data_IF_551127836785
#
_entry.id   IF_551127836785
#
_cell.length_a   1.000
_cell.length_b   1.000
_cell.length_c   1.000
_cell.angle_alpha   90.00
_cell.angle_beta   90.00
_cell.angle_gamma   90.00
#
_symmetry.space_group_name_H-M   'P 1'
#
loop_
_entity.id
_entity.type
_entity.pdbx_description
1 polymer ?
#
# COMPACT_ATOMS: atom_id res chain seq x y z
N UNK A 1 -29.53 -30.73 -17.68
CA UNK A 1 -30.88 -30.49 -18.28
C UNK A 1 -30.70 -29.17 -17.69
N UNK A 2 -30.69 -27.86 -18.05
CA UNK A 2 -31.61 -26.78 -19.10
C UNK A 2 -32.71 -25.84 -18.57
N UNK A 3 -32.50 -25.48 -18.89
CA UNK A 3 -33.41 -23.89 -18.96
C UNK A 3 -34.16 -23.24 -17.63
N UNK A 4 -34.09 -22.03 -17.62
CA UNK A 4 -34.86 -21.14 -17.63
C UNK A 4 -36.42 -20.50 -16.70
N UNK A 5 -35.78 -19.97 -15.82
CA UNK A 5 -36.73 -18.48 -14.86
C UNK A 5 -36.55 -17.32 -16.13
N UNK A 6 -37.55 -17.18 -17.01
CA UNK A 6 -37.76 -16.41 -17.65
C UNK A 6 -38.62 -15.89 -17.04
N UNK A 7 -38.49 -14.10 -17.04
CA UNK A 7 -39.11 -13.20 -16.77
C UNK A 7 -40.82 -13.49 -16.40
N UNK A 8 -40.79 -12.46 -15.52
CA UNK A 8 -42.05 -11.72 -15.56
C UNK A 8 -41.56 -10.16 -15.05
N UNK A 9 -41.38 -9.12 -15.34
CA UNK A 9 -41.23 -8.15 -14.87
C UNK A 9 -43.03 -7.35 -15.81
N UNK A 10 -43.64 -7.25 -15.10
CA UNK A 10 -44.84 -6.79 -15.37
C UNK A 10 -45.11 -5.20 -15.84
N UNK A 11 -45.08 -4.70 -16.96
CA UNK A 11 -44.76 -2.98 -17.07
C UNK A 11 -45.83 -2.46 -16.79
N UNK A 12 -45.46 -1.15 -16.02
CA UNK A 12 -46.69 -0.25 -15.96
C UNK A 12 -46.31 0.65 -17.15
N UNK A 13 -47.53 1.26 -18.11
CA UNK A 13 -47.40 2.19 -19.07
C UNK A 13 -47.27 3.52 -18.78
N UNK A 14 -46.00 4.18 -18.76
CA UNK A 14 -45.54 5.59 -18.82
C UNK A 14 -44.68 6.21 -19.63
N UNK A 15 -44.74 7.34 -20.04
CA UNK A 15 -43.94 7.39 -20.90
C UNK A 15 -42.38 7.78 -21.46
N UNK A 16 -42.58 7.84 -22.73
CA UNK A 16 -40.82 8.11 -23.07
C UNK A 16 -40.76 9.30 -22.65
N UNK A 17 -39.67 8.88 -21.45
CA UNK A 17 -38.44 10.28 -20.86
C UNK A 17 -36.90 9.88 -20.78
N UNK A 18 -36.55 10.28 -22.16
CA UNK A 18 -35.01 10.98 -22.43
C UNK A 18 -33.94 10.05 -21.57
N UNK A 19 -33.46 9.32 -22.53
CA UNK A 19 -32.04 9.19 -22.04
C UNK A 19 -31.24 10.75 -21.58
N UNK A 20 -31.85 11.28 -20.35
CA UNK A 20 -31.35 12.48 -19.74
C UNK A 20 -30.14 12.33 -19.36
N UNK A 21 -29.38 13.41 -19.35
CA UNK A 21 -28.06 13.34 -18.98
C UNK A 21 -26.79 12.39 -18.28
N UNK A 22 -26.02 11.68 -18.85
CA UNK A 22 -24.73 11.73 -17.99
C UNK A 22 -24.15 12.91 -17.28
N UNK A 23 -24.11 13.00 -16.22
CA UNK A 23 -23.46 13.71 -15.02
C UNK A 23 -22.16 13.65 -15.36
N UNK A 24 -22.16 15.56 -16.03
CA UNK A 24 -20.72 15.95 -16.15
C UNK A 24 -20.63 15.91 -14.43
N UNK A 25 -19.51 15.22 -13.98
CA UNK A 25 -19.40 15.44 -12.45
C UNK A 25 -18.96 16.85 -12.86
N UNK A 26 -19.40 17.88 -11.75
CA UNK A 26 -18.97 19.56 -11.82
C UNK A 26 -17.48 19.23 -11.36
N UNK A 27 -16.75 19.58 -12.37
CA UNK A 27 -15.15 19.89 -12.76
C UNK A 27 -14.72 19.58 -11.57
N UNK A 28 -13.74 18.85 -10.64
CA UNK A 28 -12.49 18.72 -10.04
C UNK A 28 -11.57 19.20 -10.76
N UNK A 29 -10.80 20.86 -10.10
CA UNK A 29 -10.33 21.30 -10.40
C UNK A 29 -8.96 20.41 -10.78
N UNK A 30 -8.87 19.71 -11.78
CA UNK A 30 -7.68 18.43 -12.03
C UNK A 30 -6.35 19.26 -11.71
N UNK A 31 -5.43 20.31 -11.23
CA UNK A 31 -4.59 20.91 -11.50
C UNK A 31 -4.08 20.51 -9.78
N UNK A 32 -5.50 21.02 -8.70
CA UNK A 32 -5.06 20.89 -7.54
C UNK A 32 -4.86 19.34 -7.10
N UNK A 33 -5.36 18.96 -7.37
CA UNK A 33 -5.57 17.03 -7.21
C UNK A 33 -4.24 16.55 -7.95
N UNK A 34 -3.43 17.15 -8.78
CA UNK A 34 -2.55 16.54 -9.20
C UNK A 34 -1.12 16.38 -8.41
N UNK A 35 -1.51 18.38 -7.76
CA UNK A 35 -0.17 18.43 -6.87
C UNK A 35 0.00 17.50 -5.41
N UNK A 36 -1.46 17.53 -5.09
CA UNK A 36 -1.29 16.32 -3.55
C UNK A 36 -1.29 15.09 -4.38
N UNK A 37 -1.31 14.16 -5.45
CA UNK A 37 -1.38 13.07 -5.75
C UNK A 37 0.59 13.00 -5.99
N UNK A 38 1.18 14.25 -6.73
CA UNK A 38 2.15 14.15 -6.45
C UNK A 38 3.48 13.97 -5.44
N UNK A 39 2.67 15.05 -4.18
CA UNK A 39 3.22 14.78 -2.64
C UNK A 39 2.88 13.29 -2.08
N UNK A 40 2.37 12.85 -2.24
CA UNK A 40 1.89 11.24 -1.68
C UNK A 40 3.36 10.70 -2.41
N UNK A 41 2.89 10.80 -3.70
CA UNK A 41 4.07 9.86 -4.77
C UNK A 41 5.65 10.21 -4.35
N UNK A 42 5.65 11.61 -3.57
CA UNK A 42 7.10 11.89 -3.10
C UNK A 42 7.25 11.00 -1.80
N UNK A 43 6.14 10.96 -0.86
CA UNK A 43 6.31 10.62 0.22
C UNK A 43 6.39 8.87 0.16
N UNK A 44 5.82 8.27 -1.05
CA UNK A 44 6.22 7.05 -0.96
C UNK A 44 7.04 6.64 -1.72
N UNK A 45 7.88 7.24 -2.22
CA UNK A 45 9.43 6.97 -2.93
C UNK A 45 10.28 6.88 -2.14
N UNK A 46 10.21 8.13 -1.19
CA UNK A 46 10.96 8.39 0.26
C UNK A 46 10.81 7.35 0.85
N UNK A 47 9.53 7.16 1.28
CA UNK A 47 9.61 5.44 2.17
C UNK A 47 10.10 4.33 1.60
N UNK A 48 9.82 3.90 -0.11
CA UNK A 48 10.51 3.22 -0.51
C UNK A 48 11.76 3.03 -0.40
N UNK A 49 12.21 3.77 -0.75
CA UNK A 49 13.88 4.42 -0.39
C UNK A 49 14.58 4.17 0.70
N UNK A 50 13.93 4.75 1.68
CA UNK A 50 14.61 4.72 2.78
C UNK A 50 14.13 2.91 3.39
N UNK A 51 13.38 1.85 3.13
CA UNK A 51 12.90 0.40 3.42
C UNK A 51 13.83 -0.33 1.73
N UNK A 52 14.59 -0.17 1.49
CA UNK A 52 15.66 -0.75 0.11
C UNK A 52 16.60 -0.74 0.82
N UNK A 53 16.95 0.73 1.25
CA UNK A 53 18.29 1.14 2.11
C UNK A 53 18.81 0.05 3.27
N UNK A 54 17.63 -0.25 4.10
CA UNK A 54 17.47 -1.04 5.53
C UNK A 54 17.86 -2.66 4.82
N UNK A 55 16.90 -2.85 4.26
CA UNK A 55 16.87 -4.08 3.22
C UNK A 55 18.27 -4.84 3.11
N UNK A 56 18.85 -3.81 2.55
CA UNK A 56 20.34 -3.56 1.49
C UNK A 56 21.34 -3.98 3.00
N UNK A 57 21.41 -2.75 3.44
CA UNK A 57 22.10 -2.74 4.87
C UNK A 57 21.83 -4.30 5.72
N UNK A 58 20.16 -4.98 6.08
CA UNK A 58 20.34 -6.16 6.39
C UNK A 58 20.74 -7.25 5.75
N UNK A 59 20.84 -7.22 4.55
CA UNK A 59 21.63 -8.62 3.79
C UNK A 59 22.67 -8.46 4.02
N UNK A 60 23.57 -7.25 4.46
CA UNK A 60 25.08 -7.13 4.30
C UNK A 60 25.29 -7.69 5.78
N UNK A 61 24.34 -7.38 7.22
CA UNK A 61 24.90 -7.97 8.32
C UNK A 61 24.54 -9.61 8.38
N UNK A 62 23.73 -9.70 7.51
CA UNK A 62 23.24 -11.36 7.21
C UNK A 62 23.86 -11.95 6.75
N UNK A 63 25.13 -11.25 5.68
CA UNK A 63 25.63 -12.40 4.82
C UNK A 63 27.10 -12.94 5.76
N UNK A 64 27.46 -11.73 6.72
CA UNK A 64 29.03 -11.51 7.61
C UNK A 64 28.64 -12.96 8.36
N UNK A 65 29.52 -13.74 7.40
CA UNK A 65 30.29 -14.65 8.60
C UNK A 65 30.74 -14.31 10.14
N UNK A 66 31.50 -13.30 10.45
CA UNK A 66 32.12 -13.21 11.58
C UNK A 66 31.21 -13.38 12.79
N UNK A 67 29.76 -12.37 12.41
CA UNK A 67 29.00 -12.14 13.80
C UNK A 67 28.10 -13.77 13.93
N UNK A 68 27.78 -14.05 15.11
CA UNK A 68 27.03 -15.56 15.60
C UNK A 68 25.97 -14.47 15.36
N UNK A 69 24.73 -15.85 15.20
CA UNK A 69 22.87 -14.94 14.75
C UNK A 69 22.49 -13.99 15.62
N UNK A 70 23.13 -14.43 17.36
CA UNK A 70 22.62 -13.28 18.06
C UNK A 70 23.32 -12.06 17.70
N UNK A 71 24.16 -11.92 17.76
CA UNK A 71 24.64 -10.55 16.99
C UNK A 71 24.68 -10.26 15.93
N UNK A 72 24.31 -10.68 15.10
CA UNK A 72 23.13 -10.25 13.37
C UNK A 72 22.09 -9.56 14.20
N UNK A 73 21.22 -10.51 15.16
CA UNK A 73 20.18 -10.29 14.75
C UNK A 73 20.26 -8.62 15.86
N UNK A 74 20.73 -8.40 16.69
CA UNK A 74 21.22 -7.35 17.77
C UNK A 74 21.32 -5.92 16.49
N UNK A 75 22.62 -6.56 15.54
CA UNK A 75 22.94 -5.66 14.61
C UNK A 75 21.74 -5.04 13.86
N UNK A 76 21.07 -5.91 13.34
CA UNK A 76 19.88 -5.62 12.39
C UNK A 76 18.77 -4.73 13.25
N UNK A 77 18.33 -5.26 14.89
CA UNK A 77 17.60 -4.51 15.63
C UNK A 77 18.14 -2.81 15.86
N UNK A 78 18.99 -2.72 15.96
CA UNK A 78 19.97 -1.26 15.96
C UNK A 78 19.48 -1.00 15.06
N UNK A 79 19.96 -1.21 14.02
CA UNK A 79 19.92 -0.62 12.49
C UNK A 79 18.46 0.07 12.19
N UNK A 80 17.38 -0.80 12.43
CA UNK A 80 16.08 -0.56 12.41
C UNK A 80 15.71 0.47 13.45
N UNK A 81 15.88 0.55 14.87
CA UNK A 81 15.52 1.59 15.77
C UNK A 81 16.33 2.55 15.49
N UNK A 82 17.55 2.55 14.76
CA UNK A 82 17.93 3.77 14.09
C UNK A 82 17.22 4.61 12.62
N UNK A 83 16.82 4.03 12.55
CA UNK A 83 16.07 4.41 11.32
C UNK A 83 14.70 4.67 11.05
N UNK A 84 13.85 3.86 11.81
CA UNK A 84 12.44 3.98 12.20
C UNK A 84 12.23 4.42 13.29
N UNK A 85 10.66 5.14 13.46
CA UNK A 85 10.08 5.12 15.08
C UNK A 85 9.69 3.44 14.70
N UNK A 86 8.87 3.52 16.23
CA UNK A 86 8.28 2.17 16.33
C UNK A 86 6.85 1.46 15.96
N UNK A 87 6.34 2.64 15.08
CA UNK A 87 5.07 2.36 14.44
C UNK A 87 5.72 1.69 12.91
N UNK A 88 6.52 2.45 12.62
CA UNK A 88 6.82 2.31 11.07
C UNK A 88 7.96 1.13 11.12
N UNK A 89 8.47 0.49 12.18
CA UNK A 89 9.19 -0.98 12.45
C UNK A 89 7.98 -2.05 12.70
N UNK A 90 7.19 -1.89 12.68
CA UNK A 90 5.88 -2.51 12.56
C UNK A 90 5.62 -2.57 11.13
N UNK A 91 5.20 -2.00 10.07
CA UNK A 91 5.49 -1.83 8.90
C UNK A 91 6.57 -2.25 8.05
N UNK A 92 7.99 -2.45 8.82
CA UNK A 92 9.10 -2.95 7.73
C UNK A 92 8.35 -3.96 8.37
N UNK A 93 8.84 -4.76 9.40
CA UNK A 93 8.74 -6.18 9.84
C UNK A 93 7.04 -7.13 8.68
N UNK A 94 6.29 -6.46 8.71
CA UNK A 94 5.14 -6.58 7.55
C UNK A 94 5.73 -6.75 6.35
N UNK A 95 6.34 -5.90 5.54
CA UNK A 95 7.16 -5.94 4.26
C UNK A 95 7.82 -7.08 3.94
N UNK A 96 8.53 -7.62 5.29
CA UNK A 96 10.25 -7.86 5.02
C UNK A 96 9.62 -9.96 5.41
N UNK A 97 8.60 -9.69 6.16
CA UNK A 97 8.12 -10.99 6.15
C UNK A 97 8.66 -11.70 7.92
N UNK A 98 9.26 -10.59 7.95
CA UNK A 98 10.10 -10.77 9.49
C UNK A 98 8.85 -10.72 11.06
N UNK A 99 9.44 -11.48 11.64
CA UNK A 99 8.45 -11.44 13.48
C UNK A 99 8.86 -10.17 13.65
N UNK A 100 8.04 -9.45 14.40
CA UNK A 100 8.46 -8.24 15.25
C UNK A 100 8.78 -8.55 16.45
N UNK A 101 10.44 -8.17 16.89
CA UNK A 101 11.27 -8.51 18.24
C UNK A 101 10.41 -7.55 18.87
N UNK A 102 10.22 -8.54 19.51
CA UNK A 102 8.82 -7.83 20.90
C UNK A 102 9.43 -7.12 21.86
N UNK A 103 9.26 -5.68 22.51
CA UNK A 103 9.82 -4.93 23.36
C UNK A 103 10.33 -5.20 24.13
#
# INVERSE_FOLDING_TARGET
MTRRGLLSCEAPPLPLLCCGAGSALPGVPLLAESDRLEELDREHDAWGGRVSRFRSEKAAIEADTSLTPEERSRAVDQILQSNFSSTEQIRVHAILGDAPSAP
#
